data_IF_084992913306
#
_entry.id   IF_084992913306
#
_cell.length_a   1.000
_cell.length_b   1.000
_cell.length_c   1.000
_cell.angle_alpha   90.00
_cell.angle_beta   90.00
_cell.angle_gamma   90.00
#
_symmetry.space_group_name_H-M   'P 1'
#
loop_
_entity.id
_entity.type
_entity.pdbx_description
1 polymer ?
#
# COMPACT_ATOMS: atom_id res chain seq x y z
N UNK A 1 14.37 -6.32 9.64
CA UNK A 1 13.17 -6.87 10.40
C UNK A 1 12.94 -8.04 9.75
N UNK A 2 12.55 -8.66 10.73
CA UNK A 2 11.78 -10.48 10.61
C UNK A 2 12.38 -10.89 11.70
N UNK A 3 13.60 -11.73 11.10
CA UNK A 3 14.62 -12.45 12.23
C UNK A 3 15.18 -11.57 12.90
N UNK A 4 15.18 -10.91 12.92
CA UNK A 4 15.98 -9.37 13.82
C UNK A 4 17.44 -9.37 13.69
N UNK A 5 17.73 -9.58 12.67
CA UNK A 5 19.31 -9.68 12.33
C UNK A 5 20.00 -8.98 11.33
N UNK A 6 21.25 -8.66 11.88
CA UNK A 6 22.23 -8.24 10.42
C UNK A 6 22.46 -9.02 9.82
N UNK A 7 22.19 -9.05 8.27
CA UNK A 7 22.89 -10.02 7.17
C UNK A 7 23.50 -9.30 6.42
N UNK A 8 24.85 -9.51 5.99
CA UNK A 8 25.77 -8.96 5.06
C UNK A 8 25.12 -9.87 3.34
N UNK A 9 25.10 -8.59 2.02
CA UNK A 9 24.92 -9.11 0.73
C UNK A 9 25.64 -8.84 -0.40
N UNK A 10 25.94 -9.03 -1.23
CA UNK A 10 26.91 -8.81 -2.07
C UNK A 10 26.63 -7.86 -3.36
N UNK A 11 25.28 -7.30 -3.45
CA UNK A 11 24.77 -6.43 -4.02
C UNK A 11 23.05 -5.77 -3.68
N UNK A 12 23.16 -4.65 -3.96
CA UNK A 12 21.57 -4.14 -3.93
C UNK A 12 21.42 -3.51 -5.54
N UNK A 13 19.89 -4.03 -6.09
CA UNK A 13 19.10 -4.46 -5.82
C UNK A 13 19.90 -6.24 -5.33
N UNK A 14 19.59 -7.47 -4.27
CA UNK A 14 19.85 -8.40 -4.06
C UNK A 14 19.61 -9.39 -5.04
N UNK A 15 21.19 -10.21 -6.19
CA UNK A 15 20.83 -10.40 -7.21
C UNK A 15 19.95 -11.66 -7.52
N UNK A 16 19.40 -12.77 -6.69
CA UNK A 16 18.35 -13.36 -6.66
C UNK A 16 16.78 -12.90 -6.33
N UNK A 17 16.92 -11.44 -6.25
CA UNK A 17 15.66 -10.97 -6.71
C UNK A 17 14.39 -11.60 -7.33
N UNK A 18 12.98 -11.78 -7.07
CA UNK A 18 12.09 -12.22 -7.40
C UNK A 18 10.60 -10.99 -7.51
N UNK A 19 10.97 -9.86 -8.42
CA UNK A 19 9.31 -9.36 -8.53
C UNK A 19 8.05 -10.35 -8.74
N UNK A 20 7.71 -10.52 -7.26
CA UNK A 20 6.37 -11.34 -7.75
C UNK A 20 4.97 -10.65 -7.98
N UNK A 21 4.20 -10.32 -8.63
CA UNK A 21 2.87 -9.72 -8.62
C UNK A 21 1.94 -10.20 -7.35
N UNK A 22 1.45 -9.02 -6.80
CA UNK A 22 0.21 -9.58 -5.95
C UNK A 22 -0.91 -8.73 -6.23
N UNK A 23 -2.14 -9.20 -6.54
CA UNK A 23 -3.21 -8.66 -7.16
C UNK A 23 -3.87 -8.41 -6.19
N UNK A 24 -4.48 -7.14 -6.03
CA UNK A 24 -5.86 -7.25 -5.17
C UNK A 24 -7.08 -6.98 -5.60
N UNK A 25 -7.59 -7.93 -4.89
CA UNK A 25 -9.23 -8.80 -5.30
C UNK A 25 -10.17 -7.83 -3.99
N UNK A 26 -11.30 -8.20 -4.62
CA UNK A 26 -12.83 -7.88 -3.59
C UNK A 26 -14.07 -7.96 -4.23
N UNK A 27 -15.28 -7.69 -3.71
CA UNK A 27 -16.26 -7.61 -3.77
C UNK A 27 -17.05 -6.14 -4.48
N UNK A 28 -15.61 -5.32 -4.01
CA UNK A 28 -16.37 -3.76 -4.11
C UNK A 28 -16.37 -3.25 -2.46
N UNK A 29 -16.49 -4.49 -1.50
CA UNK A 29 -15.88 -3.78 0.07
C UNK A 29 -15.01 -4.01 0.98
N UNK A 30 -13.59 -2.90 0.44
CA UNK A 30 -12.29 -3.29 0.88
C UNK A 30 -12.23 -2.39 1.98
N UNK A 31 -12.97 -1.34 1.76
CA UNK A 31 -13.25 -0.40 3.11
C UNK A 31 -12.77 -0.99 4.49
N UNK A 32 -12.18 -0.14 5.41
CA UNK A 32 -11.52 -0.42 6.52
C UNK A 32 -10.81 -2.17 6.76
N UNK A 33 -10.37 -2.47 7.83
CA UNK A 33 -9.85 -3.97 8.28
C UNK A 33 -10.96 -5.00 7.87
N UNK A 34 -12.47 -4.88 8.14
CA UNK A 34 -13.31 -5.78 8.47
C UNK A 34 -14.02 -5.83 6.97
N UNK A 35 -13.40 -5.09 5.96
CA UNK A 35 -13.44 -4.97 4.33
C UNK A 35 -13.16 -6.88 4.11
N UNK A 36 -14.09 -7.03 2.38
CA UNK A 36 -13.64 -8.31 1.86
C UNK A 36 -12.23 -8.19 1.20
N UNK A 37 -11.21 -7.19 1.13
CA UNK A 37 -10.09 -6.92 0.16
C UNK A 37 -9.14 -8.24 0.66
N UNK A 38 -8.85 -8.91 -0.82
CA UNK A 38 -7.64 -10.04 -0.64
C UNK A 38 -6.18 -9.64 -1.79
N UNK A 39 -5.57 -9.85 -0.90
CA UNK A 39 -3.82 -9.72 -1.86
C UNK A 39 -3.51 -11.08 -2.51
N UNK A 40 -3.44 -11.47 -3.26
CA UNK A 40 -3.20 -12.75 -4.13
C UNK A 40 -2.01 -13.10 -5.24
N UNK A 41 -1.26 -13.96 -5.41
CA UNK A 41 -0.76 -14.18 -6.09
C UNK A 41 -1.18 -14.15 -7.52
N UNK A 42 -2.24 -14.83 -7.57
CA UNK A 42 -3.52 -15.10 -8.78
C UNK A 42 -4.30 -13.88 -8.91
N UNK A 43 -4.51 -13.88 -10.51
CA UNK A 43 -5.60 -12.73 -10.64
C UNK A 43 -7.04 -13.28 -10.76
N UNK A 44 -7.78 -12.16 -10.26
CA UNK A 44 -9.25 -12.56 -10.29
C UNK A 44 -10.09 -12.16 -11.62
N UNK A 45 -10.95 -13.34 -11.53
CA UNK A 45 -11.83 -13.56 -12.55
C UNK A 45 -13.02 -12.27 -12.39
N UNK A 46 -13.15 -12.10 -11.45
CA UNK A 46 -14.03 -10.26 -11.48
C UNK A 46 -12.96 -9.43 -11.09
N UNK A 47 -13.57 -8.35 -11.85
CA UNK A 47 -12.60 -7.26 -11.24
C UNK A 47 -14.47 -5.99 -10.19
N UNK A 48 -13.62 -5.70 -9.50
CA UNK A 48 -15.06 -4.91 -8.67
C UNK A 48 -14.28 -3.58 -8.92
N UNK A 49 -14.69 -2.47 -8.21
CA UNK A 49 -14.15 -1.01 -7.77
C UNK A 49 -14.06 -0.91 -6.72
N UNK A 50 -13.44 -0.55 -5.60
CA UNK A 50 -13.79 -0.37 -4.12
C UNK A 50 -13.78 1.12 -4.62
N UNK A 51 -14.86 1.51 -3.58
CA UNK A 51 -15.05 2.95 -3.86
C UNK A 51 -15.03 3.86 -2.45
N UNK A 52 -14.41 5.10 -2.39
CA UNK A 52 -14.04 5.88 -1.13
C UNK A 52 -14.45 7.32 -1.16
N UNK A 53 -14.37 8.12 0.08
CA UNK A 53 -14.90 9.48 -0.17
C UNK A 53 -13.82 10.18 0.76
N UNK A 54 -13.08 10.95 -0.10
CA UNK A 54 -11.36 11.48 0.41
C UNK A 54 -12.32 12.98 0.95
N UNK A 55 -12.07 13.33 2.54
CA UNK A 55 -11.84 14.60 2.57
C UNK A 55 -10.98 15.28 2.86
N UNK A 56 -10.89 16.44 2.19
CA UNK A 56 -9.77 17.34 3.02
C UNK A 56 -9.97 18.03 4.56
N UNK A 57 -11.28 17.56 4.54
CA UNK A 57 -11.45 18.33 6.39
C UNK A 57 -10.90 16.91 7.29
N UNK A 58 -10.66 16.21 7.05
CA UNK A 58 -10.91 14.13 8.03
C UNK A 58 -9.73 13.79 6.98
N UNK A 59 -8.82 14.03 6.79
CA UNK A 59 -7.42 13.50 5.95
C UNK A 59 -7.25 12.03 7.11
N UNK A 60 -6.73 11.25 6.44
CA UNK A 60 -6.44 10.05 7.16
C UNK A 60 -4.89 10.54 8.20
N UNK A 61 -4.96 10.37 9.23
CA UNK A 61 -3.94 10.82 10.10
C UNK A 61 -2.59 10.35 9.58
N UNK A 62 -1.76 10.49 9.84
CA UNK A 62 -0.34 10.03 9.43
C UNK A 62 0.10 9.06 10.96
N UNK A 63 0.56 7.90 10.21
CA UNK A 63 0.96 6.71 11.29
C UNK A 63 1.98 6.26 10.44
N UNK A 64 3.02 7.20 9.53
CA UNK A 64 4.27 6.61 9.47
C UNK A 64 6.04 7.05 9.94
N UNK A 65 6.51 6.40 9.70
CA UNK A 65 7.83 6.63 10.58
C UNK A 65 9.07 7.63 9.81
N UNK A 66 8.41 8.26 8.63
CA UNK A 66 9.12 9.21 8.07
C UNK A 66 9.39 11.01 8.82
N UNK A 67 7.99 11.30 9.24
CA UNK A 67 7.58 12.26 10.03
C UNK A 67 8.90 12.34 11.35
N UNK A 68 9.85 13.51 11.14
CA UNK A 68 10.20 14.18 12.20
C UNK A 68 10.43 13.59 13.70
N UNK A 69 11.24 12.45 13.84
CA UNK A 69 11.93 12.87 15.50
C UNK A 69 11.33 11.37 16.06
N UNK A 70 10.33 10.86 15.52
CA UNK A 70 10.02 9.14 15.91
C UNK A 70 9.90 8.06 14.88
N UNK A 71 10.83 7.39 13.85
CA UNK A 71 11.29 6.48 13.16
C UNK A 71 10.41 5.35 13.72
N UNK A 72 9.35 4.90 13.05
CA UNK A 72 9.36 3.61 13.89
C UNK A 72 8.40 2.80 12.99
N UNK A 73 8.04 0.93 13.47
CA UNK A 73 7.16 0.02 13.30
C UNK A 73 5.81 1.19 13.94
N UNK A 74 4.73 1.61 13.13
CA UNK A 74 3.27 2.38 13.53
C UNK A 74 2.86 1.48 13.52
N UNK A 75 1.43 0.98 14.35
CA UNK A 75 0.65 0.26 14.40
C UNK A 75 -0.57 0.94 13.60
N UNK A 76 -1.02 0.30 12.80
CA UNK A 76 -1.74 0.46 11.58
C UNK A 76 -3.58 0.54 12.62
N UNK A 77 -3.64 -0.22 13.25
CA UNK A 77 -5.33 -1.12 13.50
C UNK A 77 -6.24 0.56 13.40
N UNK A 78 -5.83 1.51 14.11
CA UNK A 78 -6.61 2.78 14.39
C UNK A 78 -6.93 3.17 12.97
N UNK A 79 -6.15 3.27 12.03
CA UNK A 79 -6.27 3.63 10.66
C UNK A 79 -7.60 3.36 9.83
N UNK A 80 -6.61 1.75 9.82
CA UNK A 80 -7.63 0.68 9.08
C UNK A 80 -9.28 0.75 9.39
N UNK A 81 -9.43 1.38 10.96
CA UNK A 81 -10.76 1.51 11.40
C UNK A 81 -11.82 2.50 10.01
N UNK A 82 -11.16 3.19 9.19
CA UNK A 82 -11.57 4.43 8.63
C UNK A 82 -12.12 3.82 7.10
N UNK A 83 -13.13 4.30 6.50
CA UNK A 83 -14.04 3.71 5.28
C UNK A 83 -13.29 4.10 4.39
N UNK A 84 -12.18 5.44 4.10
CA UNK A 84 -11.11 5.98 3.39
C UNK A 84 -9.97 5.33 3.33
N UNK A 85 -9.80 4.16 3.82
CA UNK A 85 -9.18 3.33 3.74
C UNK A 85 -9.37 2.03 3.24
N UNK A 86 -8.52 1.67 2.20
CA UNK A 86 -8.94 0.33 1.49
C UNK A 86 -8.03 -0.45 2.22
N UNK A 87 -8.84 -1.84 2.65
CA UNK A 87 -7.36 -2.81 3.64
C UNK A 87 -7.21 -4.32 2.46
N UNK A 88 -6.12 -4.71 1.60
CA UNK A 88 -6.40 -5.84 1.45
C UNK A 88 -5.15 -6.76 1.88
N UNK A 89 -5.59 -8.15 2.47
CA UNK A 89 -4.74 -8.60 3.11
C UNK A 89 -5.02 -10.51 2.12
N UNK A 90 -3.32 -11.11 2.59
CA UNK A 90 -3.20 -12.34 2.03
C UNK A 90 -4.24 -12.90 2.90
N UNK A 91 -4.22 -14.47 2.84
CA UNK A 91 -4.91 -15.68 4.08
C UNK A 91 -3.61 -15.25 4.60
N UNK A 92 -3.45 -16.30 6.17
CA UNK A 92 -2.00 -16.23 6.92
C UNK A 92 -1.52 -17.33 6.12
N UNK A 93 0.10 -16.78 6.37
CA UNK A 93 1.00 -17.21 5.51
C UNK A 93 1.22 -18.74 6.25
N UNK A 94 1.26 -19.73 5.05
CA UNK A 94 1.97 -21.16 5.40
C UNK A 94 3.47 -21.23 5.45
N UNK A 95 3.90 -20.08 5.23
CA UNK A 95 5.31 -20.38 5.13
C UNK A 95 6.45 -18.82 5.28
N UNK A 96 6.76 -18.50 5.94
CA UNK A 96 7.77 -17.27 6.09
C UNK A 96 7.88 -16.41 4.44
N UNK A 97 7.94 -15.50 4.32
CA UNK A 97 7.85 -14.48 2.79
C UNK A 97 8.73 -13.56 3.31
N UNK A 98 10.11 -13.43 2.83
CA UNK A 98 10.77 -12.39 2.38
C UNK A 98 10.66 -11.60 1.24
N UNK A 99 10.45 -10.16 1.78
CA UNK A 99 10.52 -9.19 1.53
C UNK A 99 11.59 -8.37 1.21
N UNK A 100 12.71 -8.54 0.47
CA UNK A 100 13.83 -7.40 0.45
C UNK A 100 13.90 -6.81 -1.31
N UNK A 101 13.64 -5.45 -1.04
CA UNK A 101 14.26 -4.76 -2.09
C UNK A 101 13.11 -3.52 -2.17
N UNK A 102 13.02 -2.91 -3.65
CA UNK A 102 11.96 -1.99 -3.97
C UNK A 102 10.31 -2.42 -3.86
N UNK A 103 9.82 -2.21 -3.23
CA UNK A 103 8.30 -2.23 -3.33
C UNK A 103 7.68 -1.37 -4.21
N UNK A 104 6.34 -1.88 -5.26
CA UNK A 104 6.21 -1.02 -5.90
C UNK A 104 4.46 -1.13 -5.96
N UNK A 105 3.45 -0.10 -5.96
CA UNK A 105 2.41 -0.44 -5.77
C UNK A 105 1.60 -0.20 -7.32
N UNK A 106 0.70 -1.30 -7.89
CA UNK A 106 0.36 -0.83 -9.04
C UNK A 106 -1.56 -0.61 -9.09
N UNK A 107 -1.90 0.52 -9.64
CA UNK A 107 -2.94 0.70 -9.14
C UNK A 107 -4.15 0.95 -10.16
N UNK A 108 -5.37 0.65 -10.90
CA UNK A 108 -6.12 1.56 -11.90
C UNK A 108 -7.42 2.20 -11.06
N UNK A 109 -7.21 3.47 -11.51
CA UNK A 109 -7.81 4.45 -10.56
C UNK A 109 -8.57 5.31 -11.16
N UNK A 110 -9.82 5.51 -10.69
CA UNK A 110 -10.72 7.08 -11.15
C UNK A 110 -10.55 7.60 -10.30
N UNK A 111 -10.95 9.10 -10.47
CA UNK A 111 -11.48 9.73 -9.62
C UNK A 111 -12.23 11.66 -10.42
N UNK A 112 -13.64 11.51 -9.60
CA UNK A 112 -14.17 12.41 -10.04
C UNK A 112 -13.64 13.77 -9.56
N UNK A 113 -12.56 14.16 -9.04
CA UNK A 113 -11.33 15.22 -8.77
C UNK A 113 -10.58 15.45 -10.04
N UNK A 114 -10.28 16.42 -10.56
CA UNK A 114 -8.85 16.65 -11.62
C UNK A 114 -7.67 16.30 -11.46
N UNK A 115 -7.41 16.41 -9.63
CA UNK A 115 -6.34 15.87 -8.86
C UNK A 115 -6.39 15.56 -8.19
N UNK A 116 -5.78 14.63 -7.02
CA UNK A 116 -5.61 13.86 -5.91
C UNK A 116 -4.35 13.09 -5.52
N UNK A 117 -3.72 13.00 -4.72
CA UNK A 117 -2.82 12.23 -4.29
C UNK A 117 -4.04 10.53 -3.77
N UNK A 118 -2.66 9.71 -4.41
CA UNK A 118 -2.85 8.03 -4.04
C UNK A 118 -1.76 7.88 -3.41
N UNK A 119 -2.07 7.04 -1.97
CA UNK A 119 -0.82 6.16 -1.04
C UNK A 119 -0.95 4.78 -1.23
N UNK A 120 0.50 4.28 -0.44
CA UNK A 120 0.17 2.68 -0.28
C UNK A 120 1.27 2.65 0.55
N UNK A 121 0.70 1.46 1.89
CA UNK A 121 1.46 0.76 2.70
C UNK A 121 1.27 -0.53 2.46
N UNK A 122 2.88 -0.98 2.76
CA UNK A 122 3.05 -2.72 2.90
C UNK A 122 3.08 -2.57 4.82
N UNK A 123 2.20 -3.96 5.16
CA UNK A 123 2.08 -3.63 6.45
C UNK A 123 2.23 -5.62 6.82
N UNK A 124 3.12 -5.70 7.83
CA UNK A 124 2.86 -6.75 8.43
C UNK A 124 2.04 -7.29 9.53
N UNK A 125 1.09 -8.23 9.31
CA UNK A 125 -0.22 -8.55 10.38
C UNK A 125 0.26 -9.60 11.48
N UNK A 126 0.15 -9.45 12.35
CA UNK A 126 0.75 -10.62 13.17
C UNK A 126 0.31 -11.50 13.63
N UNK A 127 -0.16 -12.63 13.97
CA UNK A 127 -0.68 -13.89 14.56
C UNK A 127 -1.11 -12.88 16.13
N UNK A 128 -1.02 -12.08 16.71
CA UNK A 128 -1.87 -11.28 17.39
C UNK A 128 -2.76 -10.23 17.75
N UNK A 129 -2.65 -9.90 15.89
CA UNK A 129 -3.22 -8.83 15.50
C UNK A 129 -2.62 -7.51 15.28
N UNK A 130 -1.50 -7.12 15.28
CA UNK A 130 -1.21 -6.31 15.66
C UNK A 130 -0.96 -6.26 13.91
N UNK A 131 -0.72 -4.68 12.97
CA UNK A 131 -0.81 -4.60 11.93
C UNK A 131 0.44 -3.59 11.94
N UNK A 132 1.46 -3.84 11.49
CA UNK A 132 3.07 -2.99 11.95
C UNK A 132 2.81 -2.70 10.11
N UNK A 133 3.44 -1.16 10.43
CA UNK A 133 3.85 -0.63 8.80
C UNK A 133 5.39 -0.82 8.66
N UNK A 134 5.39 -1.64 7.36
CA UNK A 134 6.92 -2.18 7.05
C UNK A 134 7.15 -0.72 6.02
N UNK A 135 6.70 -0.29 4.95
CA UNK A 135 6.93 1.04 4.09
C UNK A 135 5.72 1.37 3.71
N UNK A 136 6.07 2.96 2.87
CA UNK A 136 4.81 3.88 2.50
C UNK A 136 5.09 4.78 1.53
N UNK A 137 4.50 5.19 0.73
CA UNK A 137 4.98 5.85 -0.37
C UNK A 137 3.21 6.95 -1.09
N UNK A 138 3.94 7.58 -1.87
CA UNK A 138 2.61 8.72 -2.07
C UNK A 138 2.47 9.25 -3.28
N UNK A 139 1.77 9.54 -4.43
CA UNK A 139 1.82 9.51 -5.79
C UNK A 139 0.92 10.98 -5.86
N UNK A 140 1.59 12.04 -5.60
CA UNK A 140 0.56 13.17 -6.27
C UNK A 140 0.11 13.05 -8.20
N UNK A 141 -0.83 12.49 -8.30
CA UNK A 141 -1.48 11.99 -9.84
C UNK A 141 -1.07 13.44 -10.46
N UNK A 142 -1.32 14.38 -10.26
CA UNK A 142 -1.05 15.26 -11.83
C UNK A 142 0.47 15.02 -11.97
N UNK A 143 1.38 14.25 -11.22
CA UNK A 143 2.77 14.15 -11.59
C UNK A 143 3.09 12.55 -11.85
N UNK A 144 1.96 12.19 -12.37
CA UNK A 144 2.10 10.45 -12.82
C UNK A 144 2.99 10.18 -13.53
N UNK A 145 3.30 11.51 -14.61
CA UNK A 145 4.03 10.94 -16.14
C UNK A 145 4.98 11.70 -16.00
N UNK A 146 5.21 12.63 -14.80
CA UNK A 146 6.66 14.03 -15.16
C UNK A 146 6.31 14.38 -13.89
N UNK A 147 7.25 14.68 -13.01
CA UNK A 147 7.65 15.61 -11.88
C UNK A 147 7.21 17.04 -12.14
N UNK A 148 7.78 17.18 -13.69
CA UNK A 148 8.43 18.81 -13.79
C UNK A 148 7.49 19.38 -15.07
N UNK A 149 5.91 18.36 -15.86
CA UNK A 149 4.80 18.73 -16.23
C UNK A 149 4.04 18.02 -16.22
N UNK A 150 2.96 18.56 -14.98
CA UNK A 150 2.07 18.34 -14.44
C UNK A 150 1.19 17.85 -15.69
N UNK A 151 0.21 16.89 -15.80
CA UNK A 151 -1.02 16.75 -16.50
C UNK A 151 -2.42 16.46 -15.16
N UNK A 152 -3.38 16.80 -15.41
CA UNK A 152 -4.65 16.44 -14.86
C UNK A 152 -5.16 15.54 -14.97
N UNK A 153 -6.39 14.68 -14.32
CA UNK A 153 -7.39 14.00 -14.87
C UNK A 153 -8.16 14.15 -15.24
N UNK A 154 -8.89 13.47 -16.22
CA UNK A 154 -10.24 13.75 -16.59
C UNK A 154 -11.44 12.90 -15.59
N UNK A 155 -12.60 13.71 -15.02
CA UNK A 155 -13.30 12.77 -14.48
C UNK A 155 -14.02 11.66 -14.80
N UNK A 156 -14.21 10.24 -14.23
CA UNK A 156 -14.68 9.33 -14.24
C UNK A 156 -13.48 8.09 -15.20
N UNK A 157 -12.49 8.79 -16.19
CA UNK A 157 -11.81 7.91 -16.57
C UNK A 157 -10.99 7.30 -15.75
N UNK A 158 -10.43 6.05 -16.27
CA UNK A 158 -9.20 4.98 -15.59
C UNK A 158 -8.15 5.42 -16.20
N UNK A 159 -7.09 5.39 -14.90
CA UNK A 159 -5.48 5.37 -15.60
C UNK A 159 -4.54 4.49 -14.10
N UNK A 160 -3.73 4.22 -15.00
CA UNK A 160 -2.82 3.02 -14.67
C UNK A 160 -2.01 4.46 -13.59
N UNK A 161 -1.66 4.17 -12.28
CA UNK A 161 -0.48 4.65 -11.43
C UNK A 161 0.46 3.45 -10.81
N UNK A 162 1.88 4.18 -10.46
CA UNK A 162 2.64 3.00 -10.39
C UNK A 162 3.54 4.17 -9.34
N UNK A 163 3.30 3.70 -8.04
CA UNK A 163 3.74 4.20 -6.50
C UNK A 163 4.36 3.60 -5.95
N UNK A 164 5.55 4.42 -6.23
CA UNK A 164 7.11 3.73 -4.93
C UNK A 164 7.05 3.74 -3.71
N UNK A 165 7.02 2.63 -3.06
CA UNK A 165 6.86 2.57 -1.43
C UNK A 165 8.27 2.67 -0.66
N UNK A 166 9.06 2.85 -1.46
CA UNK A 166 10.70 2.72 -0.71
C UNK A 166 11.13 1.66 -0.43
N UNK A 167 12.20 1.04 -0.41
CA UNK A 167 12.90 -0.20 -0.30
C UNK A 167 12.74 -0.65 1.44
N UNK A 168 12.46 -2.04 1.06
CA UNK A 168 11.91 -2.73 2.96
C UNK A 168 13.24 -3.97 2.98
N UNK A 169 13.24 -4.02 3.91
CA UNK A 169 13.97 -5.68 4.36
C UNK A 169 13.45 -6.20 5.55
N UNK A 170 12.19 -6.93 4.82
CA UNK A 170 11.26 -7.65 5.79
C UNK A 170 10.76 -9.18 5.98
N UNK A 171 10.85 -9.85 7.14
CA UNK A 171 10.14 -11.14 6.95
C UNK A 171 8.47 -11.00 7.60
N UNK A 172 8.12 -11.25 6.96
CA UNK A 172 6.46 -11.42 7.29
C UNK A 172 6.27 -13.12 7.69
N UNK A 173 6.07 -13.28 9.14
CA UNK A 173 5.24 -14.19 10.11
C UNK A 173 3.91 -14.72 10.36
N UNK A 174 3.36 -13.97 9.54
CA UNK A 174 1.71 -14.13 9.62
C UNK A 174 1.58 -14.03 8.32
N UNK A 175 0.88 -12.46 8.55
CA UNK A 175 0.13 -12.42 7.24
C UNK A 175 0.61 -10.93 6.71
N UNK A 176 0.42 -11.10 4.73
CA UNK A 176 0.91 -9.94 4.24
C UNK A 176 -0.47 -8.52 3.61
N UNK A 177 -0.34 -7.67 4.47
CA UNK A 177 -1.58 -6.67 4.14
C UNK A 177 -0.58 -5.53 3.44
N UNK A 178 -1.85 -4.73 2.32
CA UNK A 178 -1.77 -3.61 1.88
C UNK A 178 -2.79 -3.09 2.37
N UNK A 179 -2.30 -1.94 2.41
CA UNK A 179 -3.03 -0.52 3.02
C UNK A 179 -2.76 0.68 1.88
N UNK A 180 -4.66 0.72 1.23
CA UNK A 180 -4.22 1.78 0.31
C UNK A 180 -4.76 3.18 1.08
N UNK A 181 -4.45 4.34 1.30
CA UNK A 181 -4.87 5.53 1.58
C UNK A 181 -4.57 6.49 0.67
N UNK A 182 -5.24 7.26 0.73
CA UNK A 182 -4.96 8.70 -0.30
C UNK A 182 -5.12 10.14 0.50
N UNK A 183 -4.52 10.99 0.25
CA UNK A 183 -4.39 12.06 0.42
C UNK A 183 -4.11 13.49 -0.37
N UNK A 184 -4.35 14.81 -0.55
CA UNK A 184 -4.88 15.40 -1.39
C UNK A 184 -3.85 16.67 -1.70
N UNK A 185 -4.18 17.14 -2.82
CA UNK A 185 -4.50 19.00 -2.33
C UNK A 185 -4.61 19.41 -3.74
N UNK A 186 -5.39 19.72 -4.12
CA UNK A 186 -6.29 21.51 -4.08
C UNK A 186 -7.59 21.45 -4.72
#
# INVERSE_FOLDING_TARGET
>A
MGVDQWRDEEAWPLPDTQYRPYYLQSQGHANTADGDGLLSPCVSEHAAFDTYCYDLHNPVPTASGIIWGDPGPYDQRAVEERDDVLCYTTPPLEQPLEVTGSVELVVYVSSSARDTDYTGKLVDIYPDGRAVLLTDGILRDRYRKSFSHPTFLESERVYELRLDLEPVSAGASGTAGSVKQQFPAL
#
